data_IF_677998402453
#
_entry.id   IF_677998402453
#
_cell.length_a   1.000
_cell.length_b   1.000
_cell.length_c   1.000
_cell.angle_alpha   90.00
_cell.angle_beta   90.00
_cell.angle_gamma   90.00
#
_symmetry.space_group_name_H-M   'P 1'
#
loop_
_entity.id
_entity.type
_entity.pdbx_description
1 polymer ?
#
# COMPACT_ATOMS: atom_id res chain seq x y z
N UNK A 1 -14.81 -5.23 -12.73
CA UNK A 1 -15.11 -3.72 -13.03
C UNK A 1 -14.35 -2.73 -11.82
N UNK A 2 -13.23 -2.27 -11.79
CA UNK A 2 -12.71 -1.80 -10.95
C UNK A 2 -12.97 -0.09 -10.56
N UNK A 3 -14.23 -0.35 -10.63
CA UNK A 3 -14.71 1.42 -10.32
C UNK A 3 -14.65 2.57 -8.98
N UNK A 4 -14.13 1.66 -8.12
CA UNK A 4 -13.94 2.42 -6.63
C UNK A 4 -12.28 2.40 -6.03
N UNK A 5 -11.34 1.86 -6.87
CA UNK A 5 -10.26 1.95 -6.40
C UNK A 5 -9.93 3.62 -6.49
N UNK A 6 -9.21 3.93 -4.80
CA UNK A 6 -8.18 5.30 -4.61
C UNK A 6 -7.36 5.36 -5.60
N UNK A 7 -7.22 6.33 -6.07
CA UNK A 7 -6.09 7.27 -6.69
C UNK A 7 -4.75 7.56 -6.19
N UNK A 8 -4.23 6.67 -6.07
CA UNK A 8 -2.85 7.27 -5.59
C UNK A 8 -1.79 7.87 -5.57
N UNK A 9 -1.16 8.74 -5.67
CA UNK A 9 -0.16 9.95 -5.78
C UNK A 9 1.40 9.15 -4.96
N UNK A 10 2.36 9.21 -5.90
CA UNK A 10 3.21 8.90 -5.21
C UNK A 10 3.90 9.55 -4.26
N UNK A 11 3.70 10.83 -3.65
CA UNK A 11 4.15 10.86 -2.13
C UNK A 11 3.03 10.58 -1.21
N UNK A 12 2.33 9.44 -1.14
CA UNK A 12 1.45 8.87 -0.40
C UNK A 12 1.80 7.51 -0.07
N UNK A 13 2.87 7.29 -0.41
CA UNK A 13 3.66 6.20 -0.50
C UNK A 13 4.77 6.60 0.57
N UNK A 14 5.30 7.83 0.80
CA UNK A 14 6.54 8.11 1.33
C UNK A 14 5.72 9.08 3.28
N UNK A 15 4.65 9.17 3.04
CA UNK A 15 4.18 9.69 4.29
C UNK A 15 3.68 8.48 5.33
N UNK A 16 3.64 7.98 5.93
CA UNK A 16 4.78 8.57 6.96
C UNK A 16 5.85 7.62 6.94
N UNK A 17 6.08 6.89 5.67
CA UNK A 17 7.17 6.30 6.16
C UNK A 17 7.77 5.94 4.47
N UNK A 18 8.29 4.68 4.07
CA UNK A 18 8.23 4.16 2.46
C UNK A 18 8.35 3.01 2.08
N UNK A 19 7.47 2.31 0.93
CA UNK A 19 7.71 1.07 0.62
C UNK A 19 9.10 0.10 0.53
N UNK A 20 8.79 -0.78 0.44
CA UNK A 20 10.13 -1.76 0.75
C UNK A 20 9.51 -2.85 -1.37
N UNK A 21 10.76 -3.10 -1.82
CA UNK A 21 11.06 -3.23 -2.96
C UNK A 21 9.76 -4.71 -3.35
N UNK A 22 9.78 -5.42 -2.29
CA UNK A 22 8.97 -6.78 -2.32
C UNK A 22 7.36 -6.22 -2.10
N UNK A 23 6.91 -5.13 -1.52
CA UNK A 23 6.07 -4.28 -1.28
C UNK A 23 5.38 -3.70 -2.92
N UNK A 24 6.42 -2.84 -3.69
CA UNK A 24 6.05 -2.37 -4.61
C UNK A 24 6.04 -3.45 -5.51
N UNK A 25 6.88 -4.45 -5.59
CA UNK A 25 6.85 -5.72 -6.70
C UNK A 25 5.03 -6.25 -6.23
N UNK A 26 4.61 -7.01 -5.12
CA UNK A 26 3.49 -7.08 -4.97
C UNK A 26 2.03 -6.01 -5.42
N UNK A 27 2.32 -4.90 -5.44
CA UNK A 27 1.49 -4.11 -5.48
C UNK A 27 1.52 -4.35 -7.22
N UNK A 28 2.67 -3.87 -7.76
CA UNK A 28 2.75 -4.21 -9.57
C UNK A 28 2.22 -5.68 -9.83
N UNK A 29 2.10 -6.48 -9.52
CA UNK A 29 1.75 -7.83 -9.75
C UNK A 29 0.51 -7.71 -9.87
N UNK A 30 -0.11 -7.44 -8.37
CA UNK A 30 -1.50 -7.55 -8.58
C UNK A 30 -2.34 -6.68 -9.13
N UNK A 31 -2.11 -5.50 -10.01
CA UNK A 31 -2.06 -4.43 -10.75
C UNK A 31 -2.90 -3.64 -10.12
N UNK A 32 -2.35 -3.25 -8.49
CA UNK A 32 -2.86 -2.32 -7.67
C UNK A 32 -2.36 -0.98 -7.81
N UNK A 33 -0.95 -0.85 -8.81
CA UNK A 33 -0.19 0.14 -8.97
C UNK A 33 0.30 -0.01 -10.75
N UNK A 34 0.05 0.73 -11.27
CA UNK A 34 0.39 0.99 -12.90
C UNK A 34 1.76 1.04 -13.21
N UNK A 35 2.93 0.66 -14.11
CA UNK A 35 3.97 1.34 -14.82
C UNK A 35 4.51 2.46 -14.32
N UNK A 36 3.62 3.53 -14.94
CA UNK A 36 4.06 5.24 -14.50
C UNK A 36 3.95 5.50 -13.21
N UNK A 37 3.13 5.14 -12.04
CA UNK A 37 3.20 4.69 -10.93
C UNK A 37 4.39 4.60 -9.87
N UNK A 38 4.85 3.15 -10.04
CA UNK A 38 5.76 2.37 -9.67
C UNK A 38 6.40 3.54 -10.29
N UNK A 39 7.24 4.05 -11.31
CA UNK A 39 8.22 4.35 -11.78
C UNK A 39 8.29 5.88 -10.57
N UNK A 40 7.19 6.41 -10.64
CA UNK A 40 6.97 7.77 -9.80
C UNK A 40 7.43 8.30 -8.32
N UNK A 41 6.80 6.34 -7.92
CA UNK A 41 7.43 5.75 -6.47
C UNK A 41 9.18 6.09 -6.18
N UNK A 42 9.16 5.27 -6.97
CA UNK A 42 10.79 4.91 -7.14
C UNK A 42 11.42 6.38 -7.04
N UNK A 43 11.10 7.21 -8.30
CA UNK A 43 11.88 8.47 -8.29
C UNK A 43 11.62 9.41 -6.96
N UNK A 44 10.46 9.56 -6.15
CA UNK A 44 10.07 10.18 -5.38
C UNK A 44 10.74 9.23 -4.03
N UNK A 45 11.34 8.35 -4.13
CA UNK A 45 12.20 7.47 -2.85
C UNK A 45 13.71 8.34 -3.45
N UNK A 46 13.71 8.27 -3.90
CA UNK A 46 15.02 9.17 -4.38
C UNK A 46 15.51 10.41 -4.56
N UNK A 47 14.13 11.31 -4.53
CA UNK A 47 14.46 12.90 -4.43
C UNK A 47 14.17 13.16 -2.76
N UNK A 48 13.56 12.26 -1.96
CA UNK A 48 13.31 12.24 -0.61
C UNK A 48 14.27 12.06 0.23
N UNK A 49 15.60 11.45 -0.50
CA UNK A 49 16.74 11.25 0.37
C UNK A 49 16.98 10.09 0.47
N UNK A 50 15.87 8.94 0.52
CA UNK A 50 15.54 7.31 0.40
C UNK A 50 16.95 6.55 -0.44
N UNK A 51 17.82 5.98 0.30
CA UNK A 51 18.35 5.04 -0.60
C UNK A 51 17.70 4.31 -1.81
N UNK A 52 17.95 4.08 -3.11
CA UNK A 52 17.14 2.86 -3.89
C UNK A 52 18.43 1.85 -3.40
N UNK A 53 17.37 0.31 -3.28
CA UNK A 53 18.32 -0.53 -3.22
C UNK A 53 18.68 -1.22 -4.81
N UNK A 54 19.97 -2.64 -4.49
CA UNK A 54 19.76 -2.76 -6.04
C UNK A 54 18.35 -3.27 -6.92
N UNK A 55 17.40 -4.10 -6.00
CA UNK A 55 16.53 -4.47 -6.61
C UNK A 55 15.33 -3.17 -7.20
N UNK A 56 15.54 -2.07 -6.50
CA UNK A 56 14.72 -0.63 -6.91
C UNK A 56 15.61 -0.27 -7.96
N UNK A 57 17.18 -0.15 -8.31
CA UNK A 57 17.51 -0.37 -9.48
C UNK A 57 17.47 -1.06 -10.69
N UNK A 58 17.47 -2.20 -10.30
CA UNK A 58 16.78 -3.52 -11.33
C UNK A 58 15.24 -2.99 -11.50
N UNK A 59 14.57 -2.61 -10.98
CA UNK A 59 13.43 -2.25 -11.65
C UNK A 59 12.90 -1.20 -12.66
N UNK A 60 13.99 -0.15 -11.78
CA UNK A 60 14.16 1.19 -12.84
C UNK A 60 14.68 0.55 -14.18
N UNK A 61 15.64 0.08 -14.58
CA UNK A 61 16.26 -0.52 -15.44
C UNK A 61 14.96 -0.76 -16.46
N UNK A 62 14.27 -2.53 -15.66
CA UNK A 62 13.46 -3.04 -16.20
C UNK A 62 11.95 -1.91 -16.93
N UNK A 63 12.29 -1.03 -16.05
CA UNK A 63 10.75 -0.05 -16.73
C UNK A 63 11.75 1.40 -17.81
N UNK A 64 13.32 0.84 -18.06
CA UNK A 64 13.31 2.04 -19.07
C UNK A 64 13.69 1.22 -20.10
N UNK A 65 13.66 -0.15 -20.35
CA UNK A 65 13.81 -0.94 -21.54
C UNK A 65 12.32 -1.29 -22.26
N UNK A 66 12.73 -1.38 -23.37
CA UNK A 66 11.68 -1.66 -24.39
C UNK A 66 10.46 -2.34 -24.14
N UNK A 67 9.41 -1.80 -24.62
CA UNK A 67 8.05 -2.74 -24.28
C UNK A 67 7.54 -3.73 -23.86
N UNK A 68 8.44 -5.03 -24.89
CA UNK A 68 8.40 -5.98 -25.10
C UNK A 68 8.92 -7.05 -23.33
N UNK A 69 10.26 -6.16 -23.08
CA UNK A 69 10.25 -6.82 -21.39
C UNK A 69 9.44 -6.60 -20.73
N UNK A 70 8.00 -5.17 -20.21
CA UNK A 70 7.59 -5.00 -19.02
C UNK A 70 6.40 -6.49 -19.40
N UNK A 71 5.92 -7.27 -19.76
CA UNK A 71 5.54 -8.14 -19.81
C UNK A 71 5.62 -9.35 -18.60
N UNK A 72 7.16 -9.53 -18.82
CA UNK A 72 7.74 -10.24 -17.57
C UNK A 72 8.05 -9.75 -16.32
N UNK A 73 8.19 -8.36 -16.17
CA UNK A 73 8.44 -7.50 -15.35
C UNK A 73 7.66 -8.21 -13.84
N UNK A 74 6.29 -8.06 -14.41
CA UNK A 74 5.72 -9.02 -12.97
C UNK A 74 6.18 -10.26 -12.30
N UNK A 75 6.87 -11.08 -13.12
CA UNK A 75 7.40 -12.59 -12.72
C UNK A 75 8.72 -12.36 -12.47
N UNK A 76 9.51 -11.17 -12.56
CA UNK A 76 10.92 -11.03 -12.77
C UNK A 76 11.14 -10.29 -11.00
N UNK A 77 9.88 -9.39 -10.60
CA UNK A 77 9.57 -8.40 -9.25
C UNK A 77 8.92 -9.49 -8.49
N UNK A 78 8.34 -10.76 -8.74
CA UNK A 78 7.71 -11.90 -7.93
C UNK A 78 8.72 -12.16 -6.83
N UNK A 79 10.12 -11.99 -6.98
CA UNK A 79 11.06 -13.17 -6.73
C UNK A 79 11.43 -12.12 -5.22
N UNK A 80 11.46 -10.68 -5.30
CA UNK A 80 11.35 -9.70 -3.76
C UNK A 80 10.02 -9.89 -3.14
N UNK A 81 8.85 -10.83 -3.81
CA UNK A 81 7.81 -10.59 -2.37
C UNK A 81 8.24 -11.50 -1.53
N UNK A 82 7.75 -11.09 -0.03
CA UNK A 82 7.69 -12.09 0.90
C UNK A 82 6.11 -11.88 1.37
N UNK A 83 5.80 -12.96 2.50
CA UNK A 83 4.29 -13.18 3.03
C UNK A 83 3.79 -11.65 3.36
N UNK A 84 4.55 -11.14 3.92
CA UNK A 84 4.16 -9.31 4.53
C UNK A 84 3.95 -8.61 3.20
N UNK A 85 4.34 -8.57 2.41
CA UNK A 85 4.50 -7.33 1.21
C UNK A 85 3.37 -6.87 0.90
N UNK A 86 2.12 -7.50 1.20
CA UNK A 86 0.40 -7.51 0.79
C UNK A 86 0.25 -6.77 1.85
N UNK A 87 0.56 -7.17 3.25
CA UNK A 87 -0.15 -6.15 4.11
C UNK A 87 -0.11 -4.48 4.22
N UNK A 88 1.18 -4.02 3.62
CA UNK A 88 1.06 -2.14 3.63
C UNK A 88 -0.17 -1.98 2.75
N UNK A 89 -0.55 -2.63 1.77
CA UNK A 89 -1.40 -2.28 1.00
C UNK A 89 -2.73 -1.88 1.92
N UNK A 90 -2.67 -2.68 2.95
CA UNK A 90 -3.76 -2.56 3.86
C UNK A 90 -4.10 -0.64 4.12
N UNK A 91 -2.99 -0.76 4.69
CA UNK A 91 -2.48 0.69 4.68
C UNK A 91 -3.28 1.97 3.45
N UNK A 92 -2.66 1.68 2.47
CA UNK A 92 -2.37 2.66 1.37
C UNK A 92 -3.69 2.86 1.06
N UNK A 93 -4.60 1.64 0.33
CA UNK A 93 -6.19 1.65 0.28
C UNK A 93 -7.31 2.83 1.35
N UNK A 94 -6.81 2.33 2.93
CA UNK A 94 -7.13 2.36 3.91
C UNK A 94 -7.03 4.23 3.78
N UNK A 95 -5.99 4.75 3.76
CA UNK A 95 -5.22 5.92 4.07
C UNK A 95 -5.36 7.26 3.20
N UNK A 96 -6.03 6.41 1.51
CA UNK A 96 -6.31 7.02 0.34
C UNK A 96 -7.78 7.41 0.29
N UNK A 97 -8.75 6.33 0.90
CA UNK A 97 -9.96 6.62 1.16
C UNK A 97 -10.90 7.51 1.83
N UNK A 98 -9.93 7.80 3.41
CA UNK A 98 -10.54 8.37 4.53
C UNK A 98 -10.13 9.82 3.91
N UNK A 99 -9.01 10.20 3.15
CA UNK A 99 -8.76 11.08 2.65
C UNK A 99 -9.79 11.58 1.54
N UNK A 100 -10.53 10.99 0.92
CA UNK A 100 -11.31 10.90 -0.25
C UNK A 100 -12.31 11.31 0.15
N UNK A 101 -13.01 10.22 1.34
CA UNK A 101 -14.67 10.11 1.65
C UNK A 101 -14.59 10.73 3.51
N UNK A 102 -15.74 12.10 3.53
CA UNK A 102 -15.58 12.29 4.90
C UNK A 102 -17.09 11.99 5.27
N UNK A 103 -18.09 11.84 4.90
CA UNK A 103 -19.14 10.94 5.44
C UNK A 103 -18.88 9.63 6.05
N UNK A 104 -19.00 9.52 7.26
CA UNK A 104 -18.27 8.02 8.04
C UNK A 104 -19.10 6.30 7.14
N UNK A 105 -20.15 7.00 7.05
CA UNK A 105 -20.98 5.64 6.32
C UNK A 105 -20.63 5.13 5.37
N UNK A 106 -20.63 5.86 4.25
CA UNK A 106 -19.89 5.99 2.91
C UNK A 106 -18.38 5.50 3.15
N UNK A 107 -17.89 5.79 3.80
CA UNK A 107 -16.38 5.85 3.71
C UNK A 107 -16.14 4.43 4.66
N UNK A 108 -16.75 3.33 5.39
CA UNK A 108 -17.08 2.36 5.99
C UNK A 108 -17.34 1.30 4.95
N UNK A 109 -18.66 1.61 4.30
CA UNK A 109 -18.97 1.00 2.47
C UNK A 109 -18.24 0.61 1.75
N UNK A 110 -17.41 1.80 1.68
CA UNK A 110 -16.26 1.58 0.44
C UNK A 110 -15.08 0.66 1.00
N UNK A 111 -14.87 1.62 2.32
CA UNK A 111 -13.62 0.23 2.72
C UNK A 111 -14.16 -1.05 2.79
N UNK A 112 -15.45 -1.85 3.23
CA UNK A 112 -15.51 -3.08 2.89
C UNK A 112 -15.81 -3.13 1.51
N UNK A 113 -15.90 -2.52 0.38
CA UNK A 113 -15.90 -3.29 -1.10
C UNK A 113 -14.93 -3.62 -1.31
N UNK A 114 -13.79 -2.76 -0.77
CA UNK A 114 -12.06 -2.39 -1.28
C UNK A 114 -11.64 -4.09 -0.72
N UNK A 115 -12.02 -4.02 0.33
CA UNK A 115 -11.37 -5.43 1.13
C UNK A 115 -12.38 -6.32 1.12
N UNK A 116 -13.38 -6.44 0.60
CA UNK A 116 -13.79 -7.51 -0.04
C UNK A 116 -13.33 -8.26 -1.64
N UNK A 117 -12.67 -6.82 -2.31
CA UNK A 117 -11.75 -7.12 -3.87
C UNK A 117 -10.46 -7.98 -2.92
N UNK A 118 -9.59 -7.21 -1.98
CA UNK A 118 -8.57 -7.58 -1.17
C UNK A 118 -8.36 -8.86 -0.51
N UNK A 119 -9.45 -9.92 -0.49
CA UNK A 119 -9.81 -10.87 0.34
C UNK A 119 -9.71 -10.96 1.67
N UNK A 120 -10.27 -9.97 2.22
CA UNK A 120 -10.60 -9.18 3.66
C UNK A 120 -9.12 -9.70 4.45
N UNK A 121 -8.52 -8.70 4.92
CA UNK A 121 -7.40 -8.37 5.40
C UNK A 121 -7.50 -8.92 6.76
N UNK A 122 -6.93 -9.98 7.54
CA UNK A 122 -7.40 -10.01 8.89
C UNK A 122 -7.01 -8.99 10.03
N UNK A 123 -6.52 -7.66 9.87
CA UNK A 123 -6.32 -6.43 10.69
C UNK A 123 -7.88 -5.67 10.49
N UNK A 124 -7.90 -5.64 9.17
CA UNK A 124 -9.35 -4.82 8.54
C UNK A 124 -10.61 -5.50 9.14
N UNK A 125 -11.16 -6.79 9.64
CA UNK A 125 -12.12 -7.36 10.37
C UNK A 125 -12.81 -6.16 11.53
N UNK A 126 -11.62 -5.71 12.57
CA UNK A 126 -11.42 -5.31 13.33
C UNK A 126 -11.83 -3.92 13.40
N UNK A 127 -11.87 -3.28 12.47
CA UNK A 127 -12.27 -1.77 11.60
C UNK A 127 -13.17 -2.14 11.28
N UNK A 128 -13.81 -2.95 10.25
CA UNK A 128 -15.58 -3.01 10.14
C UNK A 128 -16.08 -3.71 11.23
N UNK A 129 -15.75 -4.33 12.11
CA UNK A 129 -16.42 -5.00 13.06
C UNK A 129 -15.94 -4.75 14.42
N UNK A 130 -15.54 -3.51 15.13
CA UNK A 130 -14.53 -3.16 16.05
C UNK A 130 -15.51 -3.87 17.45
N UNK A 131 -16.96 -4.14 17.46
CA UNK A 131 -17.25 -4.80 18.28
C UNK A 131 -17.98 -6.00 17.39
N UNK A 132 -18.13 -7.23 18.61
CA UNK A 132 -19.33 -8.33 17.60
C UNK A 132 -20.43 -8.14 17.92
N UNK A 133 -20.83 -8.41 16.25
CA UNK A 133 -22.10 -7.84 16.07
C UNK A 133 -22.74 -6.55 15.70
N UNK A 134 -21.49 -5.36 15.87
CA UNK A 134 -21.53 -4.10 15.28
C UNK A 134 -20.49 -3.87 14.65
N UNK A 135 -21.28 -3.44 13.14
CA UNK A 135 -20.87 -3.25 11.80
C UNK A 135 -20.44 -1.74 12.52
N UNK A 136 -19.01 -1.08 12.01
CA UNK A 136 -19.10 0.10 11.78
C UNK A 136 -19.29 1.10 10.83
N UNK A 137 -20.25 0.72 9.80
CA UNK A 137 -21.47 1.74 8.94
C UNK A 137 -22.39 1.96 9.67
N UNK A 138 -22.77 0.82 10.78
CA UNK A 138 -24.15 1.75 11.58
C UNK A 138 -23.61 2.13 12.86
N UNK A 139 -22.55 1.56 13.09
CA UNK A 139 -21.74 2.23 14.42
C UNK A 139 -20.49 3.26 14.05
N UNK A 140 -20.76 4.36 13.34
CA UNK A 140 -19.36 5.38 12.92
C UNK A 140 -18.83 5.44 14.08
N UNK A 141 -19.01 5.56 15.39
CA UNK A 141 -18.04 6.25 16.42
C UNK A 141 -17.13 5.26 16.49
N UNK A 142 -17.39 3.77 16.64
CA UNK A 142 -17.09 2.97 16.88
C UNK A 142 -16.23 2.29 15.95
N UNK A 143 -16.24 2.60 14.93
CA UNK A 143 -15.95 2.61 13.07
C UNK A 143 -14.65 3.22 13.29
N UNK A 144 -14.96 4.63 13.52
CA UNK A 144 -13.46 5.96 13.32
C UNK A 144 -12.59 5.85 14.48
N UNK A 145 -13.46 5.32 15.90
CA UNK A 145 -12.05 4.62 16.83
C UNK A 145 -11.13 3.93 16.13
N UNK A 146 -11.40 2.32 15.99
CA UNK A 146 -11.05 1.62 15.22
C UNK A 146 -9.97 1.77 14.51
N UNK A 147 -10.82 2.20 13.21
CA UNK A 147 -10.19 3.16 12.33
C UNK A 147 -8.71 3.90 12.54
N UNK A 148 -8.92 4.67 13.14
CA UNK A 148 -7.64 5.58 14.58
C UNK A 148 -7.39 4.79 14.86
N UNK A 149 -6.84 3.97 15.65
CA UNK A 149 -6.07 2.94 15.83
C UNK A 149 -5.51 2.20 15.09
N UNK A 150 -5.90 1.77 14.00
CA UNK A 150 -4.95 1.07 12.89
C UNK A 150 -4.20 1.70 11.98
N UNK A 151 -4.38 2.94 11.49
CA UNK A 151 -3.50 3.88 10.96
C UNK A 151 -2.81 4.71 11.79
N UNK A 152 -2.98 4.65 12.87
CA UNK A 152 -1.81 4.90 14.05
C UNK A 152 -1.20 4.06 13.90
N UNK A 153 -1.52 2.80 14.36
CA UNK A 153 -0.18 1.51 14.09
C UNK A 153 0.56 1.61 13.00
N UNK A 154 0.36 1.55 12.08
CA UNK A 154 0.55 1.24 10.82
C UNK A 154 1.54 2.81 10.50
N UNK A 155 1.49 4.04 10.97
CA UNK A 155 1.78 5.13 10.90
C UNK A 155 2.86 5.18 11.46
N UNK A 156 3.18 4.59 12.84
CA UNK A 156 3.97 4.28 13.65
C UNK A 156 4.85 2.96 13.16
N UNK A 157 4.75 2.03 12.77
CA UNK A 157 5.73 1.15 11.93
C UNK A 157 5.82 1.24 10.92
N UNK A 158 5.22 2.12 10.03
CA UNK A 158 6.09 2.87 8.32
C UNK A 158 7.34 3.52 9.33
N UNK A 159 6.83 4.40 9.70
CA UNK A 159 7.81 5.68 10.56
C UNK A 159 8.94 5.16 11.13
N UNK A 160 9.18 4.24 11.79
CA UNK A 160 10.39 3.26 12.39
C UNK A 160 11.09 2.64 11.24
N UNK A 161 10.73 2.95 9.78
CA UNK A 161 11.94 2.16 8.64
C UNK A 161 12.81 3.33 8.66
N UNK A 162 14.27 2.93 9.09
CA UNK A 162 14.98 3.65 8.65
C UNK A 162 15.78 3.26 6.97
N UNK A 163 15.64 4.68 6.47
CA UNK A 163 16.32 4.53 4.74
C UNK A 163 18.00 3.88 5.02
N UNK A 164 18.78 4.05 5.90
CA UNK A 164 20.29 3.30 5.52
C UNK A 164 20.06 1.75 6.04
N UNK A 165 19.10 1.32 6.80
CA UNK A 165 18.97 -0.04 7.13
C UNK A 165 18.85 -1.04 5.50
N UNK A 166 18.07 -0.28 4.83
CA UNK A 166 17.47 -0.95 3.08
C UNK A 166 18.61 -1.32 2.57
N UNK A 167 20.07 -1.00 2.62
CA UNK A 167 21.50 -1.33 2.07
C UNK A 167 21.93 -2.26 2.57
N UNK A 168 21.68 -3.10 3.86
CA UNK A 168 22.35 -3.92 4.60
C UNK A 168 21.11 -5.23 4.55
N UNK A 169 20.04 -5.46 3.80
CA UNK A 169 19.22 -6.09 3.81
C UNK A 169 19.70 -7.05 2.62
N UNK A 170 20.73 -6.49 1.88
CA UNK A 170 20.82 -6.93 0.65
C UNK A 170 22.22 -7.76 0.45
N UNK A 171 22.70 -7.49 1.78
CA UNK A 171 23.65 -8.86 2.11
C UNK A 171 23.55 -10.09 2.81
#
# INVERSE_FOLDING_TARGET
>A
MREVWPRFNADSFLDPGFPYPGELAYGYRNELIDTHLLTRVIDALGRNYIPLTPEELEITMLLSDEVDQIRHLALQLAKYEHKESSKIWQYYFTSATVGEIRDPVEKFEALDSIWADLGYPDAMIYVLYPEEGKPAHLHPMLGEKALSNFLARWSQSLAQREPMKRLRASE
#
